data_IF_387295954295
#
_entry.id   IF_387295954295
#
_cell.length_a   1.000
_cell.length_b   1.000
_cell.length_c   1.000
_cell.angle_alpha   90.00
_cell.angle_beta   90.00
_cell.angle_gamma   90.00
#
_symmetry.space_group_name_H-M   'P 1'
#
loop_
_entity.id
_entity.type
_entity.pdbx_description
1 polymer ?
#
# COMPACT_ATOMS: atom_id res chain seq x y z
N UNK A 1 -11.51 3.69 14.35
CA UNK A 1 -11.97 2.74 13.18
C UNK A 1 -12.88 1.48 13.76
N UNK A 2 -12.20 0.86 14.40
CA UNK A 2 -12.69 -0.20 14.76
C UNK A 2 -13.94 -0.43 15.74
N UNK A 3 -14.17 0.55 16.93
CA UNK A 3 -15.09 1.21 17.42
C UNK A 3 -16.18 1.77 16.91
N UNK A 4 -15.77 2.62 15.66
CA UNK A 4 -16.91 3.18 14.66
C UNK A 4 -17.45 2.19 14.10
N UNK A 5 -16.59 1.08 13.82
CA UNK A 5 -17.40 0.04 12.86
C UNK A 5 -18.50 -1.06 13.73
N UNK A 6 -18.17 -1.78 14.88
CA UNK A 6 -18.91 -2.15 15.78
C UNK A 6 -20.10 -0.98 16.28
N UNK A 7 -19.72 -0.32 16.69
CA UNK A 7 -21.50 0.57 17.00
C UNK A 7 -22.02 0.98 15.81
N UNK A 8 -21.76 1.46 14.47
CA UNK A 8 -22.20 1.30 13.27
C UNK A 8 -23.26 -0.15 13.27
N UNK A 9 -22.62 -1.22 13.59
CA UNK A 9 -23.33 -2.30 13.75
C UNK A 9 -24.41 -2.22 14.56
N UNK A 10 -24.33 -2.22 15.59
CA UNK A 10 -24.97 -2.42 17.07
C UNK A 10 -26.17 -1.03 16.56
N UNK A 11 -26.08 -0.28 16.00
CA UNK A 11 -27.26 0.80 16.15
C UNK A 11 -27.58 0.05 14.93
N UNK A 12 -27.41 -0.36 14.28
CA UNK A 12 -28.07 -1.66 13.03
C UNK A 12 -28.50 0.05 11.77
N UNK A 13 -27.67 0.64 11.35
CA UNK A 13 -27.13 1.61 10.24
C UNK A 13 -27.34 1.25 9.14
N UNK A 14 -28.40 1.35 8.32
CA UNK A 14 -28.54 0.58 7.08
C UNK A 14 -28.00 1.85 5.72
N UNK A 15 -27.01 1.57 5.80
CA UNK A 15 -25.76 2.20 4.65
C UNK A 15 -24.80 1.59 4.23
N UNK A 16 -24.42 1.81 3.18
CA UNK A 16 -23.07 1.12 2.41
C UNK A 16 -21.86 1.76 3.45
N UNK A 17 -20.98 1.14 4.17
CA UNK A 17 -19.97 1.62 4.96
C UNK A 17 -18.44 1.75 4.09
N UNK A 18 -18.02 2.69 3.57
CA UNK A 18 -16.62 3.34 3.37
C UNK A 18 -16.03 3.41 4.62
N UNK A 19 -15.29 2.82 4.76
CA UNK A 19 -14.04 3.31 5.74
C UNK A 19 -12.37 2.90 5.44
N UNK A 20 -11.89 3.74 4.89
CA UNK A 20 -10.38 4.11 4.69
C UNK A 20 -9.82 3.43 5.65
N UNK A 21 -8.66 2.58 5.30
CA UNK A 21 -7.66 2.50 6.81
C UNK A 21 -8.03 1.40 7.66
N UNK A 22 -9.31 0.44 7.60
CA UNK A 22 -9.24 -0.32 8.18
C UNK A 22 -8.25 -1.34 8.25
N UNK A 23 -7.65 -1.93 6.94
CA UNK A 23 -6.71 -2.98 6.51
C UNK A 23 -5.37 -2.35 7.02
N UNK A 24 -5.13 -1.57 7.60
CA UNK A 24 -3.73 -0.56 7.73
C UNK A 24 -3.10 -1.20 9.20
N UNK A 25 -4.13 -1.77 10.03
CA UNK A 25 -3.57 -2.30 11.09
C UNK A 25 -3.59 -3.76 10.73
N UNK A 26 -2.61 -4.53 10.91
CA UNK A 26 -2.30 -5.92 10.86
C UNK A 26 -3.44 -7.33 11.71
N UNK A 27 -3.69 -6.34 12.90
CA UNK A 27 -4.57 -7.62 13.40
C UNK A 27 -6.42 -6.89 13.34
N UNK A 28 -7.08 -6.37 12.33
CA UNK A 28 -8.16 -5.50 12.34
C UNK A 28 -9.10 -6.50 12.29
N UNK A 29 -9.11 -7.28 11.91
CA UNK A 29 -10.13 -8.38 11.93
C UNK A 29 -10.63 -8.93 13.36
N UNK A 30 -9.25 -9.17 14.12
CA UNK A 30 -9.52 -9.42 15.79
C UNK A 30 -10.37 -8.34 16.57
N UNK A 31 -9.81 -6.84 15.72
CA UNK A 31 -10.43 -5.90 16.29
C UNK A 31 -11.62 -5.92 16.48
N UNK A 32 -12.27 -6.86 14.76
CA UNK A 32 -13.75 -5.97 14.66
C UNK A 32 -14.33 -7.24 14.43
N UNK A 33 -14.00 -8.48 14.45
CA UNK A 33 -14.67 -9.51 13.87
C UNK A 33 -15.98 -9.41 12.90
N UNK A 34 -17.11 -9.77 12.92
CA UNK A 34 -18.35 -9.87 11.70
C UNK A 34 -18.35 -8.53 11.47
N UNK A 35 -18.22 -7.35 12.35
CA UNK A 35 -18.88 -6.45 12.12
C UNK A 35 -17.99 -5.37 11.11
N UNK A 36 -16.64 -5.71 10.28
CA UNK A 36 -15.85 -5.61 9.34
C UNK A 36 -16.46 -6.09 7.62
N UNK A 37 -17.83 -7.42 7.79
CA UNK A 37 -18.08 -8.09 6.86
C UNK A 37 -18.73 -6.46 5.88
N UNK A 38 -19.06 -6.37 4.66
CA UNK A 38 -19.74 -6.16 3.91
C UNK A 38 -19.02 -4.35 3.65
N UNK A 39 -17.81 -3.97 4.51
CA UNK A 39 -17.27 -2.88 4.75
C UNK A 39 -16.62 -2.64 3.28
N UNK A 40 -16.50 -1.72 2.54
CA UNK A 40 -15.48 -1.28 1.47
C UNK A 40 -14.17 -0.34 1.62
N UNK A 41 -13.14 -0.53 1.62
CA UNK A 41 -12.06 0.34 1.44
C UNK A 41 -11.01 0.20 0.05
N UNK A 42 -10.29 0.89 0.35
CA UNK A 42 -8.90 1.03 -0.66
C UNK A 42 -8.29 0.87 -0.03
N UNK A 43 -7.09 -0.61 -0.58
CA UNK A 43 -6.06 -0.76 -0.06
C UNK A 43 -5.16 -2.26 -0.71
N UNK A 44 -3.86 -1.52 -0.11
CA UNK A 44 -2.43 -2.48 -1.05
C UNK A 44 -3.07 -3.95 -0.48
N UNK A 45 -2.89 -4.78 -1.42
CA UNK A 45 -2.98 -6.03 -1.21
C UNK A 45 -0.85 -6.73 -1.05
N UNK A 46 -0.91 -7.82 -0.41
CA UNK A 46 0.19 -8.45 -0.35
C UNK A 46 0.47 -8.65 -2.12
N UNK A 47 1.65 -8.92 -2.81
CA UNK A 47 1.96 -9.73 -3.96
C UNK A 47 2.90 -10.90 -3.32
N UNK A 48 2.72 -12.21 -4.27
CA UNK A 48 3.53 -13.31 -4.23
C UNK A 48 4.98 -13.03 -3.83
N UNK A 49 5.69 -12.05 -4.20
CA UNK A 49 6.79 -11.41 -3.88
C UNK A 49 7.66 -10.78 -2.72
N UNK A 50 6.24 -10.16 -2.08
CA UNK A 50 6.00 -10.23 -0.01
C UNK A 50 6.28 -11.00 0.46
N UNK A 51 6.28 -12.28 0.38
CA UNK A 51 6.36 -13.63 1.40
C UNK A 51 7.43 -13.60 2.04
N UNK A 52 8.80 -13.51 1.42
CA UNK A 52 9.99 -13.28 2.39
C UNK A 52 10.21 -12.00 3.35
N UNK A 53 9.72 -11.19 3.11
CA UNK A 53 9.45 -10.14 4.00
C UNK A 53 8.56 -9.77 5.15
N UNK A 54 7.54 -10.49 5.15
CA UNK A 54 6.09 -11.00 6.17
C UNK A 54 6.94 -12.42 7.06
N UNK A 55 7.66 -13.08 6.09
CA UNK A 55 8.09 -14.27 7.32
C UNK A 55 9.55 -13.45 7.95
N UNK A 56 10.31 -13.17 7.71
CA UNK A 56 11.25 -11.68 8.71
C UNK A 56 10.67 -10.74 9.33
N UNK A 57 9.55 -10.24 9.01
CA UNK A 57 8.77 -9.69 9.63
C UNK A 57 8.79 -10.15 11.16
N UNK A 58 7.16 -10.93 11.03
CA UNK A 58 7.29 -12.04 12.03
C UNK A 58 7.90 -12.67 12.85
N UNK A 59 9.03 -12.91 12.56
CA UNK A 59 10.49 -13.60 13.11
C UNK A 59 10.82 -12.24 13.92
N UNK A 60 11.22 -11.35 13.54
CA UNK A 60 11.69 -10.53 14.36
C UNK A 60 10.64 -9.41 14.88
N UNK A 61 9.59 -9.50 15.09
CA UNK A 61 8.80 -8.32 15.93
C UNK A 61 7.38 -9.06 16.72
N UNK A 62 7.27 -10.51 15.86
CA UNK A 62 6.15 -11.34 16.70
C UNK A 62 4.96 -11.06 16.39
N UNK A 63 4.69 -10.30 15.17
CA UNK A 63 3.34 -10.17 14.86
C UNK A 63 3.48 -9.86 13.22
N UNK A 64 1.99 -9.68 12.73
CA UNK A 64 1.83 -9.82 11.31
C UNK A 64 1.96 -7.93 10.89
N UNK A 65 2.98 -7.67 9.45
CA UNK A 65 2.64 -6.83 8.89
C UNK A 65 1.24 -6.55 8.23
N UNK A 66 1.12 -5.37 8.23
CA UNK A 66 -0.01 -5.04 6.88
C UNK A 66 0.41 -4.58 5.74
N UNK A 67 0.20 -5.24 4.48
CA UNK A 67 0.57 -4.50 2.96
C UNK A 67 0.77 -3.08 3.25
N UNK A 68 0.00 -2.26 3.89
CA UNK A 68 -0.60 -1.08 3.72
C UNK A 68 0.87 -0.18 4.66
N UNK A 69 0.75 -0.91 5.89
CA UNK A 69 2.09 -0.19 6.41
C UNK A 69 3.27 -0.98 6.62
N UNK A 70 3.41 -2.23 6.38
CA UNK A 70 4.66 -2.79 5.97
C UNK A 70 5.27 -2.61 4.42
N UNK A 71 4.12 -3.09 3.98
CA UNK A 71 4.57 -3.35 2.37
C UNK A 71 4.95 -1.60 1.77
N UNK A 72 4.42 -0.88 1.85
CA UNK A 72 4.52 0.54 0.93
C UNK A 72 5.71 1.12 1.82
N UNK A 73 5.83 0.69 3.24
CA UNK A 73 7.15 1.51 3.86
C UNK A 73 8.33 0.61 3.21
N UNK A 74 8.45 -0.36 2.88
CA UNK A 74 9.08 -1.14 2.41
C UNK A 74 9.88 -0.80 1.05
N UNK A 75 8.79 -0.76 -0.03
CA UNK A 75 9.11 -0.12 -1.14
C UNK A 75 9.36 1.25 -1.26
N UNK A 76 8.98 2.48 -0.38
CA UNK A 76 9.17 3.62 -0.23
C UNK A 76 10.46 3.65 0.41
N UNK A 77 11.38 2.99 1.26
CA UNK A 77 12.43 3.17 1.61
C UNK A 77 13.22 2.35 0.46
N UNK A 78 12.94 1.22 -0.24
CA UNK A 78 13.65 1.59 -1.57
C UNK A 78 13.77 2.05 -3.01
N UNK A 79 12.59 2.92 -3.05
CA UNK A 79 12.99 4.36 -3.77
C UNK A 79 13.81 5.22 -3.12
N UNK A 80 13.90 5.42 -2.04
CA UNK A 80 14.87 6.24 -1.46
C UNK A 80 15.82 6.25 -1.54
N UNK A 81 16.49 4.65 -0.93
CA UNK A 81 17.68 4.24 -0.91
C UNK A 81 18.02 4.16 -2.26
N UNK A 82 17.32 4.17 -3.69
CA UNK A 82 17.95 3.99 -4.86
C UNK A 82 18.45 5.55 -5.27
N UNK A 83 17.39 7.02 -4.59
CA UNK A 83 17.84 8.17 -5.09
C UNK A 83 19.18 8.45 -4.02
N UNK A 84 19.06 7.58 -3.31
CA UNK A 84 20.71 7.85 -2.34
C UNK A 84 22.12 7.43 -2.94
N UNK A 85 22.04 6.22 -4.16
CA UNK A 85 22.90 5.28 -4.53
C UNK A 85 23.17 6.09 -5.62
N UNK A 86 22.23 7.32 -6.21
CA UNK A 86 22.10 7.53 -7.51
C UNK A 86 22.94 9.05 -7.38
N UNK A 87 22.23 9.56 -6.16
CA UNK A 87 23.26 10.45 -5.60
C UNK A 87 24.77 10.60 -6.12
N UNK A 88 25.26 9.43 -5.16
CA UNK A 88 26.36 8.83 -4.72
C UNK A 88 27.05 8.75 -5.67
N UNK A 89 26.47 8.13 -6.90
CA UNK A 89 26.85 7.69 -7.85
C UNK A 89 27.58 8.71 -8.79
N UNK A 90 26.54 9.74 -9.23
CA UNK A 90 26.61 11.01 -9.85
C UNK A 90 27.53 12.29 -9.41
N UNK A 91 27.73 12.31 -8.10
CA UNK A 91 28.52 13.47 -7.24
C UNK A 91 29.25 12.70 -5.95
N UNK A 92 29.55 11.57 -6.10
CA UNK A 92 30.24 11.42 -4.84
C UNK A 92 30.52 11.91 -3.67
N UNK A 93 29.08 12.23 -3.21
CA UNK A 93 28.68 12.33 -1.70
C UNK A 93 27.02 12.37 -1.58
N UNK A 94 26.91 12.29 -0.62
CA UNK A 94 25.73 12.24 0.12
C UNK A 94 25.21 13.30 1.26
N UNK A 95 24.87 14.22 0.72
CA UNK A 95 24.11 16.04 1.28
C UNK A 95 23.01 16.15 0.73
N UNK A 96 22.32 17.23 1.27
CA UNK A 96 20.86 17.27 1.08
C UNK A 96 20.47 18.25 -0.37
N UNK A 97 21.85 18.88 -1.13
CA UNK A 97 22.12 19.15 -2.17
C UNK A 97 22.01 17.79 -3.01
N UNK A 98 22.75 17.19 -2.95
CA UNK A 98 23.30 16.03 -3.83
C UNK A 98 21.90 15.25 -4.18
N UNK A 99 20.59 14.78 -2.81
CA UNK A 99 20.12 14.51 -3.16
C UNK A 99 18.71 15.09 -3.28
N UNK A 100 18.83 16.51 -3.01
CA UNK A 100 17.33 17.10 -3.76
C UNK A 100 17.53 17.18 -5.31
N UNK A 101 18.52 17.39 -5.61
CA UNK A 101 18.85 17.15 -6.92
C UNK A 101 18.30 15.86 -7.98
N UNK A 102 18.57 14.92 -7.40
CA UNK A 102 18.78 13.87 -7.86
C UNK A 102 16.69 13.87 -7.86
N UNK A 103 16.02 13.88 -6.94
CA UNK A 103 15.06 13.84 -6.40
C UNK A 103 13.95 15.01 -7.26
N UNK A 104 14.48 15.89 -7.64
CA UNK A 104 13.87 16.97 -8.34
C UNK A 104 14.11 16.27 -9.75
N UNK A 105 15.40 16.23 -10.45
CA UNK A 105 15.62 16.28 -11.41
C UNK A 105 15.46 14.87 -12.67
N UNK A 106 15.66 13.40 -11.59
CA UNK A 106 15.24 12.42 -11.78
C UNK A 106 14.17 11.48 -11.74
N UNK A 107 14.11 11.72 -10.12
CA UNK A 107 12.62 11.09 -9.84
C UNK A 107 11.94 12.11 -10.13
N UNK A 108 11.38 13.09 -9.54
CA UNK A 108 10.21 13.97 -10.13
C UNK A 108 9.46 13.89 -11.42
N UNK A 109 10.78 13.77 -12.24
CA UNK A 109 10.50 13.92 -13.76
C UNK A 109 10.34 12.45 -14.59
N UNK A 110 10.56 11.37 -13.49
CA UNK A 110 10.29 9.86 -13.91
C UNK A 110 11.34 9.65 -15.02
N UNK A 111 12.26 10.22 -14.86
CA UNK A 111 13.51 9.44 -15.03
C UNK A 111 14.49 8.16 -14.35
N UNK A 112 14.25 8.31 -13.30
CA UNK A 112 14.47 7.64 -11.96
C UNK A 112 12.92 6.94 -11.41
N UNK A 113 13.20 5.35 -11.27
CA UNK A 113 11.86 5.03 -10.78
C UNK A 113 12.11 4.09 -9.94
N UNK A 114 11.22 3.12 -8.96
CA UNK A 114 11.77 2.11 -8.64
C UNK A 114 10.45 1.06 -8.47
N UNK A 115 10.88 0.02 -8.93
CA UNK A 115 9.67 -1.30 -9.03
C UNK A 115 10.44 -2.51 -8.84
N UNK A 116 9.34 -3.54 -9.31
CA UNK A 116 9.86 -5.28 -8.50
C UNK A 116 11.19 -5.49 -9.51
N UNK A 117 11.77 -4.62 -10.96
CA UNK A 117 12.69 -5.12 -11.05
C UNK A 117 14.43 -4.63 -10.23
N UNK A 118 14.04 -3.65 -9.65
CA UNK A 118 14.24 -3.09 -8.46
C UNK A 118 14.54 -3.74 -7.19
N UNK A 119 13.51 -4.49 -6.76
CA UNK A 119 13.20 -5.16 -5.46
C UNK A 119 11.90 -4.59 -4.50
N UNK A 120 11.18 -3.96 -5.13
CA UNK A 120 9.84 -3.59 -4.85
C UNK A 120 8.85 -5.27 -4.73
N UNK A 121 7.93 -5.29 -3.22
CA UNK A 121 7.67 -6.25 -2.96
C UNK A 121 5.90 -5.79 -3.03
N UNK A 122 5.55 -4.95 -3.14
CA UNK A 122 4.28 -4.51 -3.41
C UNK A 122 3.56 -3.65 -4.51
N UNK A 123 4.54 -2.37 -4.90
CA UNK A 123 3.58 -1.62 -6.14
C UNK A 123 4.73 -2.13 -7.48
N UNK A 124 4.04 -2.22 -8.50
CA UNK A 124 4.85 -2.62 -10.04
C UNK A 124 5.93 -1.56 -10.05
N UNK A 125 5.34 -0.42 -9.69
CA UNK A 125 6.57 0.87 -9.99
C UNK A 125 5.66 2.29 -9.28
N UNK A 126 6.69 2.73 -8.41
CA UNK A 126 6.88 3.98 -7.75
C UNK A 126 7.59 4.97 -9.22
N UNK A 127 6.93 5.18 -9.83
CA UNK A 127 7.00 6.35 -11.24
C UNK A 127 6.50 7.88 -10.75
N UNK A 128 7.16 8.51 -10.74
CA UNK A 128 6.35 10.48 -10.74
C UNK A 128 6.56 10.71 -12.00
N UNK A 129 5.98 12.03 -12.17
CA UNK A 129 5.79 12.60 -13.58
C UNK A 129 5.34 13.80 -12.99
N UNK A 130 5.87 15.05 -13.81
CA UNK A 130 5.54 16.51 -13.17
C UNK A 130 4.07 16.60 -12.93
N UNK A 131 3.21 16.15 -14.22
CA UNK A 131 1.94 15.96 -13.94
C UNK A 131 1.22 15.70 -12.35
N UNK A 132 1.78 14.42 -11.86
CA UNK A 132 1.55 13.79 -10.42
C UNK A 132 2.21 14.42 -9.46
N UNK A 133 3.27 14.95 -9.83
CA UNK A 133 3.90 14.81 -8.68
C UNK A 133 3.16 16.05 -7.39
N UNK A 134 3.48 15.51 -6.12
CA UNK A 134 4.35 14.45 -5.77
C UNK A 134 3.53 13.37 -5.48
N UNK A 135 2.90 12.70 -5.98
CA UNK A 135 1.74 11.74 -6.19
C UNK A 135 2.68 10.85 -7.42
N UNK A 136 2.99 9.40 -7.15
CA UNK A 136 2.99 8.44 -8.21
C UNK A 136 2.44 8.76 -9.44
N UNK A 137 2.54 8.08 -10.47
CA UNK A 137 1.47 7.63 -11.40
C UNK A 137 0.44 6.93 -10.73
N UNK A 138 -0.65 6.45 -11.42
CA UNK A 138 -1.56 5.88 -9.82
C UNK A 138 -2.26 5.02 -11.13
N UNK A 139 -1.96 3.93 -11.54
CA UNK A 139 -2.69 3.13 -12.27
C UNK A 139 -2.49 1.74 -12.36
N UNK A 140 -2.67 0.36 -12.64
CA UNK A 140 -2.74 -0.92 -12.30
C UNK A 140 -1.48 -1.67 -12.43
N UNK A 141 -0.48 -0.91 -13.21
CA UNK A 141 0.70 -1.18 -13.76
C UNK A 141 1.80 -0.47 -12.52
N UNK A 142 1.52 0.68 -11.86
CA UNK A 142 2.45 1.52 -11.18
C UNK A 142 2.25 1.69 -9.92
N UNK A 143 1.45 2.27 -9.07
CA UNK A 143 0.98 2.59 -8.07
C UNK A 143 -0.50 2.17 -8.05
N UNK A 144 -1.34 1.25 -7.46
CA UNK A 144 -2.37 0.92 -7.04
C UNK A 144 -2.71 -0.24 -6.06
N UNK A 145 -4.14 1.14 -5.16
CA UNK A 145 -5.12 0.37 -4.37
C UNK A 145 -6.53 -0.02 -4.79
N UNK A 146 -6.34 -1.48 -5.15
CA UNK A 146 -7.72 -1.77 -5.78
C UNK A 146 -8.76 -1.32 -4.73
N UNK A 147 -10.13 -1.51 -4.96
CA UNK A 147 -10.89 -1.50 -4.00
C UNK A 147 -11.08 -2.99 -3.71
N UNK A 148 -11.14 -2.77 -2.10
CA UNK A 148 -11.91 -3.93 -1.46
C UNK A 148 -13.41 -4.28 -0.34
N UNK A 149 -13.03 -5.37 -0.61
CA UNK A 149 -14.50 -5.66 0.57
C UNK A 149 -14.22 -6.37 1.39
N UNK A 150 -14.42 -6.50 2.65
CA UNK A 150 -14.23 -7.32 3.66
C UNK A 150 -15.20 -8.35 4.07
N UNK A 151 -14.94 -9.46 3.85
CA UNK A 151 -15.61 -10.89 4.12
C UNK A 151 -15.23 -11.88 4.78
N UNK A 152 -15.26 -12.32 6.28
CA UNK A 152 -14.85 -13.76 6.67
C UNK A 152 -13.27 -13.33 7.11
N UNK A 153 -13.14 -12.38 7.44
CA UNK A 153 -11.66 -12.05 7.79
C UNK A 153 -10.65 -12.03 6.75
N UNK A 154 -10.91 -11.76 5.50
CA UNK A 154 -10.50 -11.26 4.17
C UNK A 154 -11.34 -10.19 3.91
N UNK A 155 -9.94 -9.11 3.11
CA UNK A 155 -9.93 -8.03 1.96
C UNK A 155 -9.98 -8.66 0.92
N UNK A 156 -11.15 -8.61 0.01
CA UNK A 156 -11.26 -9.20 -1.32
C UNK A 156 -11.45 -8.15 -2.24
N UNK A 157 -10.47 -8.32 -3.52
CA UNK A 157 -10.49 -7.27 -4.47
C UNK A 157 -11.72 -7.08 -4.90
N UNK A 158 -12.70 -5.77 -4.83
CA UNK A 158 -14.03 -5.99 -6.23
C UNK A 158 -14.06 -5.06 -6.84
N UNK A 159 -13.05 -4.23 -7.17
CA UNK A 159 -12.47 -3.30 -7.95
C UNK A 159 -11.09 -2.81 -8.05
N UNK A 160 -10.26 -3.12 -9.33
CA UNK A 160 -11.13 -3.27 -10.75
C UNK A 160 -11.35 -4.76 -11.43
N UNK A 161 -12.60 -4.73 -12.05
CA UNK A 161 -12.93 -6.11 -12.84
C UNK A 161 -12.31 -7.06 -13.31
N UNK A 162 -10.60 -6.82 -13.85
CA UNK A 162 -9.77 -7.70 -14.26
C UNK A 162 -9.07 -8.48 -12.85
N UNK A 163 -9.21 -7.95 -11.87
CA UNK A 163 -8.41 -8.30 -10.83
C UNK A 163 -9.62 -8.83 -9.42
N UNK A 164 -10.74 -8.67 -9.99
CA UNK A 164 -12.13 -9.03 -9.04
C UNK A 164 -11.62 -10.50 -8.05
N UNK A 165 -11.81 -10.53 -6.83
CA UNK A 165 -11.26 -11.87 -6.02
C UNK A 165 -13.40 -11.96 -5.46
N UNK A 166 -13.86 -11.35 -5.65
CA UNK A 166 -15.28 -11.05 -4.88
C UNK A 166 -16.63 -10.20 -5.80
N UNK A 167 -17.91 -10.46 -6.03
CA UNK A 167 -18.60 -9.74 -6.18
C UNK A 167 -18.83 -8.75 -5.28
N UNK A 168 -19.58 -7.38 -5.15
CA UNK A 168 -19.78 -6.57 -4.35
C UNK A 168 -21.09 -6.97 -3.65
N UNK A 169 -21.08 -6.85 -2.23
CA UNK A 169 -22.27 -7.71 -1.14
C UNK A 169 -22.70 -6.23 -0.53
N UNK A 170 -23.88 -6.09 -0.91
CA UNK A 170 -24.77 -5.28 -0.12
C UNK A 170 -24.60 -5.40 1.36
N UNK A 171 -24.12 -4.48 2.44
CA UNK A 171 -23.97 -4.48 3.78
C UNK A 171 -25.56 -4.36 4.49
#
# INVERSE_FOLDING_TARGET
VSAYIKQMREVGLKALPIVDGLGWVGNWYELTGRSSDGIVDMNVKWTARSKPYQEKFVEKYNFKPSASAGGISYDAAGMFLKVLNRALEKYGELNSETIHKITAEEMATGKLTYGFADGAITMKEYKFTPEYYPDPLTDANHWFMPVIQYKGGKANIIYPLDLKEMDFMVP
#
